data_IF_398974842800
#
_entry.id   IF_398974842800
#
_cell.length_a   1.000
_cell.length_b   1.000
_cell.length_c   1.000
_cell.angle_alpha   90.00
_cell.angle_beta   90.00
_cell.angle_gamma   90.00
#
_symmetry.space_group_name_H-M   'P 1'
#
loop_
_entity.id
_entity.type
_entity.pdbx_description
1 polymer ?
#
# COMPACT_ATOMS: atom_id res chain seq x y z
N UNK A 1 -4.71 -6.61 4.94
CA UNK A 1 -6.17 -5.63 4.92
C UNK A 1 -5.40 -5.07 3.76
N UNK A 2 -7.15 -5.14 2.41
CA UNK A 2 -7.37 -4.48 1.75
C UNK A 2 -8.16 -3.17 1.80
N UNK A 3 -7.74 -1.88 1.46
CA UNK A 3 -8.10 -0.63 1.99
C UNK A 3 -7.33 0.26 0.85
N UNK A 4 -8.32 1.53 0.22
CA UNK A 4 -7.43 2.09 -0.21
C UNK A 4 -7.33 4.01 0.63
N UNK A 5 -7.45 4.11 1.82
CA UNK A 5 -7.08 4.63 3.02
C UNK A 5 -5.63 4.84 3.29
N UNK A 6 -5.49 5.96 2.50
CA UNK A 6 -3.97 6.32 2.27
C UNK A 6 -3.03 6.86 4.42
N UNK A 7 -4.79 6.99 4.75
CA UNK A 7 -4.28 7.40 6.36
C UNK A 7 -4.26 6.07 7.46
N UNK A 8 -5.10 5.63 7.22
CA UNK A 8 -4.89 3.53 7.83
C UNK A 8 -3.35 3.33 7.64
N UNK A 9 -3.34 3.34 6.41
CA UNK A 9 -1.84 2.55 5.60
C UNK A 9 -0.53 3.15 6.16
N UNK A 10 -0.65 4.52 6.17
CA UNK A 10 0.53 5.62 7.02
C UNK A 10 1.05 5.44 8.07
N UNK A 11 -0.91 5.31 9.13
CA UNK A 11 -0.81 5.41 10.42
C UNK A 11 -0.51 3.96 11.18
N UNK A 12 -0.51 2.81 10.37
CA UNK A 12 0.03 1.35 10.65
C UNK A 12 0.60 0.35 9.52
N UNK A 13 2.13 1.18 10.20
CA UNK A 13 2.97 1.13 9.03
C UNK A 13 3.24 -0.43 9.06
N UNK A 14 2.90 -1.19 8.23
CA UNK A 14 2.58 -2.90 7.78
C UNK A 14 3.74 -3.19 6.41
N UNK A 15 3.72 -4.45 5.84
CA UNK A 15 4.09 -4.84 4.92
C UNK A 15 2.92 -4.49 3.75
N UNK A 16 3.18 -3.45 2.92
CA UNK A 16 2.26 -3.31 1.69
C UNK A 16 2.23 -3.58 0.17
N UNK A 17 1.62 -3.96 0.07
CA UNK A 17 1.44 -5.15 -1.26
C UNK A 17 0.88 -4.04 -2.27
N UNK A 18 1.25 -3.41 -3.18
CA UNK A 18 -0.07 -3.03 -4.29
C UNK A 18 -0.03 -4.16 -5.81
N UNK A 19 -1.17 -3.73 -5.75
CA UNK A 19 -1.63 -4.55 -7.42
C UNK A 19 -2.58 -3.74 -8.19
N UNK A 20 -2.01 -3.91 -9.37
CA UNK A 20 -2.53 -3.28 -10.64
C UNK A 20 -2.72 -4.15 -11.73
N UNK A 21 -3.59 -3.98 -12.23
CA UNK A 21 -3.74 -4.91 -13.68
C UNK A 21 -3.36 -6.42 -13.43
N UNK A 22 -3.77 -7.10 -11.88
CA UNK A 22 -3.51 -8.24 -11.84
C UNK A 22 -2.16 -8.72 -11.42
N UNK A 23 -1.49 -7.92 -11.12
CA UNK A 23 0.23 -7.87 -11.32
C UNK A 23 0.66 -7.12 -9.47
N UNK A 24 1.42 -7.70 -9.01
CA UNK A 24 1.99 -6.75 -8.00
C UNK A 24 2.80 -6.07 -8.52
N UNK A 25 2.75 -5.03 -8.28
CA UNK A 25 3.76 -4.18 -8.79
C UNK A 25 4.78 -3.14 -7.70
N UNK A 26 3.92 -3.12 -6.51
CA UNK A 26 4.83 -2.63 -5.16
C UNK A 26 4.96 -4.50 -4.22
N UNK A 27 5.66 -4.17 -3.07
CA UNK A 27 6.27 -4.98 -2.12
C UNK A 27 7.22 -4.38 -1.73
N UNK A 28 6.80 -4.03 0.13
CA UNK A 28 7.53 -3.31 0.82
C UNK A 28 7.05 -3.58 2.57
N UNK A 29 8.23 -4.20 2.97
CA UNK A 29 7.77 -4.65 4.51
C UNK A 29 7.25 -3.42 5.44
N UNK A 30 7.77 -2.11 5.23
CA UNK A 30 7.09 -0.96 6.21
C UNK A 30 7.16 0.19 5.32
N UNK A 31 5.85 -0.24 3.89
CA UNK A 31 5.47 0.87 2.71
C UNK A 31 4.57 1.58 3.35
N UNK A 32 4.48 2.76 2.51
CA UNK A 32 3.04 3.70 2.62
C UNK A 32 1.93 3.67 1.71
N UNK A 33 1.28 4.01 1.56
CA UNK A 33 -0.01 3.72 0.40
C UNK A 33 0.58 4.71 -0.69
N UNK A 34 1.79 5.37 -0.84
CA UNK A 34 2.11 5.68 -2.13
C UNK A 34 1.26 6.15 -3.45
N UNK A 35 0.42 6.86 -3.11
CA UNK A 35 -0.39 7.43 -4.37
C UNK A 35 -0.41 9.18 -3.68
N UNK A 36 1.02 9.65 -4.61
CA UNK A 36 1.25 11.06 -4.55
C UNK A 36 1.15 11.45 -5.96
N UNK A 37 0.06 12.22 -6.27
CA UNK A 37 -0.56 12.47 -7.61
C UNK A 37 -1.28 11.53 -8.42
#
# INVERSE_FOLDING_TARGET
MATHNSHIVNSLRHRVIAIEDGRIVRDEEEGDYGYDD
#
